data_IF_254635024496
#
_entry.id   IF_254635024496
#
_cell.length_a   1.000
_cell.length_b   1.000
_cell.length_c   1.000
_cell.angle_alpha   90.00
_cell.angle_beta   90.00
_cell.angle_gamma   90.00
#
_symmetry.space_group_name_H-M   'P 1'
#
loop_
_entity.id
_entity.type
_entity.pdbx_description
1 polymer ?
#
# COMPACT_ATOMS: atom_id res chain seq x y z
N UNK A 1 22.73 -11.25 -9.84
CA UNK A 1 22.51 -10.90 -11.16
C UNK A 1 21.29 -10.13 -11.41
N UNK A 2 21.42 -8.95 -12.23
CA UNK A 2 20.61 -7.84 -12.00
C UNK A 2 19.18 -7.84 -12.28
N UNK A 3 18.41 -7.67 -11.13
CA UNK A 3 16.94 -7.39 -11.38
C UNK A 3 16.64 -6.00 -11.24
N UNK A 4 17.63 -5.15 -11.06
CA UNK A 4 17.34 -3.94 -10.65
C UNK A 4 16.78 -2.73 -11.93
N UNK A 5 16.58 -3.03 -13.18
CA UNK A 5 16.48 -1.80 -14.04
C UNK A 5 15.26 -0.98 -14.01
N UNK A 6 14.38 -1.27 -13.09
CA UNK A 6 12.76 -0.62 -13.14
C UNK A 6 12.39 -0.85 -11.48
N UNK A 7 12.79 -1.40 -10.53
CA UNK A 7 12.59 -1.43 -9.27
C UNK A 7 12.62 0.22 -8.44
N UNK A 8 13.83 0.70 -8.87
CA UNK A 8 14.72 2.38 -8.63
C UNK A 8 12.99 3.17 -9.32
N UNK A 9 12.57 3.21 -10.12
CA UNK A 9 11.50 3.67 -11.26
C UNK A 9 10.44 3.97 -10.03
N UNK A 10 10.25 3.24 -9.33
CA UNK A 10 8.68 3.13 -8.03
C UNK A 10 9.38 4.02 -7.12
N UNK A 11 8.35 4.89 -6.72
CA UNK A 11 8.76 5.99 -5.47
C UNK A 11 8.40 4.87 -4.41
N UNK A 12 9.17 5.58 -3.15
CA UNK A 12 9.10 5.00 -1.82
C UNK A 12 8.42 5.85 -0.87
N UNK A 13 7.58 5.77 -0.25
CA UNK A 13 6.81 6.71 0.61
C UNK A 13 7.52 7.16 1.61
N UNK A 14 7.46 8.03 2.04
CA UNK A 14 7.39 8.71 3.75
C UNK A 14 6.19 9.04 4.47
N UNK A 15 6.78 8.09 6.01
CA UNK A 15 7.91 8.46 6.34
C UNK A 15 8.54 6.82 6.89
N UNK A 16 7.89 5.69 6.15
CA UNK A 16 8.45 4.40 6.28
C UNK A 16 8.88 3.82 4.93
N UNK A 17 9.54 4.68 3.95
CA UNK A 17 9.97 4.15 2.71
C UNK A 17 9.62 2.99 2.08
N UNK A 18 8.03 3.30 1.83
CA UNK A 18 7.19 1.73 1.60
C UNK A 18 7.23 1.60 0.26
N UNK A 19 7.26 0.82 -0.84
CA UNK A 19 7.29 1.07 -2.33
C UNK A 19 5.45 1.11 -2.67
N UNK A 20 5.56 2.10 -3.09
CA UNK A 20 3.92 2.51 -3.38
C UNK A 20 3.36 1.85 -4.38
N UNK A 21 3.61 0.72 -4.75
CA UNK A 21 2.99 -0.22 -5.05
C UNK A 21 3.58 -2.02 -4.72
N UNK A 22 2.32 -2.63 -4.01
CA UNK A 22 2.60 -4.11 -3.65
C UNK A 22 1.29 -4.91 -3.84
N UNK A 23 1.74 -5.90 -3.67
CA UNK A 23 0.54 -7.53 -3.52
C UNK A 23 -0.11 -7.98 -2.41
N UNK A 24 -1.29 -7.48 -2.45
CA UNK A 24 -1.88 -8.24 -1.60
C UNK A 24 -2.12 -9.72 -1.57
N UNK A 25 -2.46 -10.77 -0.81
CA UNK A 25 -2.28 -11.76 -0.85
C UNK A 25 -3.48 -12.58 -0.03
N UNK A 26 -4.80 -11.49 0.21
CA UNK A 26 -6.04 -12.41 0.31
C UNK A 26 -6.69 -13.24 -0.76
N UNK A 27 -7.80 -14.62 -0.68
CA UNK A 27 -8.12 -15.49 -1.05
C UNK A 27 -6.81 -15.68 -2.34
N UNK A 28 -5.72 -16.18 -1.75
CA UNK A 28 -4.94 -17.03 -2.33
C UNK A 28 -4.59 -18.04 -1.56
N UNK A 29 -5.01 -19.63 -2.29
CA UNK A 29 -4.54 -20.70 -1.56
C UNK A 29 -3.68 -21.41 -2.51
N UNK A 30 -2.99 -22.65 -1.69
CA UNK A 30 -2.12 -23.78 -2.23
C UNK A 30 -1.20 -23.19 -2.96
N UNK A 31 -0.82 -23.97 -4.02
CA UNK A 31 0.63 -23.44 -4.74
C UNK A 31 0.54 -22.07 -5.49
N UNK A 32 -1.08 -21.81 -5.67
CA UNK A 32 -1.48 -20.54 -6.22
C UNK A 32 -0.56 -19.47 -5.52
N UNK A 33 -0.76 -19.89 -4.32
CA UNK A 33 -0.32 -18.55 -3.36
C UNK A 33 1.32 -18.24 -3.41
N UNK A 34 2.11 -19.14 -3.42
CA UNK A 34 3.29 -19.37 -3.65
C UNK A 34 4.05 -18.80 -5.01
N UNK A 35 3.06 -19.53 -6.08
CA UNK A 35 3.73 -18.90 -7.33
C UNK A 35 3.29 -17.47 -7.80
N UNK A 36 2.11 -16.97 -6.81
CA UNK A 36 1.97 -15.55 -7.07
C UNK A 36 2.46 -15.01 -7.01
N UNK A 37 3.07 -14.87 -4.77
CA UNK A 37 4.31 -14.23 -4.43
C UNK A 37 5.55 -14.11 -5.15
N UNK A 38 5.95 -15.75 -5.47
CA UNK A 38 7.60 -15.84 -5.78
C UNK A 38 7.27 -14.76 -7.47
N UNK A 39 6.43 -14.85 -7.99
CA UNK A 39 6.05 -14.29 -9.50
C UNK A 39 5.92 -12.81 -9.36
N UNK A 40 5.19 -12.21 -8.42
CA UNK A 40 5.34 -10.64 -8.74
C UNK A 40 6.65 -10.26 -8.22
N UNK A 41 7.08 -10.82 -7.07
CA UNK A 41 8.67 -10.25 -6.50
C UNK A 41 9.37 -10.52 -7.68
N UNK A 42 9.85 -11.55 -8.34
CA UNK A 42 10.25 -11.63 -9.98
C UNK A 42 10.11 -10.66 -10.79
N UNK A 43 8.43 -9.99 -10.89
CA UNK A 43 7.94 -9.07 -12.22
C UNK A 43 8.87 -7.53 -11.52
N UNK A 44 8.94 -7.39 -9.84
CA UNK A 44 9.95 -6.32 -9.57
C UNK A 44 9.50 -5.99 -8.45
N UNK A 45 7.68 -6.16 -7.81
CA UNK A 45 7.60 -5.63 -6.63
C UNK A 45 8.23 -6.13 -4.99
N UNK A 46 8.44 -5.24 -4.80
CA UNK A 46 8.95 -5.29 -3.24
C UNK A 46 8.19 -5.23 -2.10
N UNK A 47 7.01 -4.74 -1.93
CA UNK A 47 5.63 -4.87 -1.17
C UNK A 47 4.84 -5.69 -1.37
N UNK A 48 4.82 -6.63 0.40
CA UNK A 48 3.83 -7.82 0.41
C UNK A 48 2.76 -7.35 1.58
N UNK A 49 1.87 -7.64 1.26
CA UNK A 49 0.58 -7.59 2.25
C UNK A 49 -0.22 -8.56 2.06
N UNK A 50 -0.12 -9.08 3.66
CA UNK A 50 -0.77 -10.32 3.76
C UNK A 50 -1.12 -10.26 5.46
N UNK A 51 -1.99 -11.75 5.88
CA UNK A 51 -2.65 -11.05 7.75
C UNK A 51 -2.79 -12.69 8.01
N UNK A 52 -2.78 -12.79 9.32
CA UNK A 52 -2.94 -13.78 10.08
C UNK A 52 -4.59 -14.43 9.66
N UNK A 53 -5.53 -14.17 9.11
CA UNK A 53 -7.16 -14.07 8.39
C UNK A 53 -6.55 -14.46 7.55
N UNK A 54 -6.15 -14.27 6.76
CA UNK A 54 -5.68 -14.64 5.24
C UNK A 54 -5.32 -16.72 5.03
N UNK A 55 -5.12 -16.91 6.57
CA UNK A 55 -4.55 -18.36 6.67
C UNK A 55 -3.42 -18.93 5.52
N UNK A 56 -2.57 -18.12 4.86
CA UNK A 56 -1.53 -18.40 4.01
C UNK A 56 -0.40 -18.04 4.15
N UNK A 57 0.06 -17.45 5.47
CA UNK A 57 0.95 -16.49 5.89
C UNK A 57 2.15 -18.16 5.39
N UNK A 58 2.25 -18.99 5.63
CA UNK A 58 2.84 -20.23 5.63
C UNK A 58 3.55 -19.98 4.18
N UNK A 59 2.86 -20.10 3.22
CA UNK A 59 2.25 -19.89 1.64
C UNK A 59 3.30 -18.89 1.21
N UNK A 60 3.38 -17.65 1.70
CA UNK A 60 3.50 -16.03 1.41
C UNK A 60 5.16 -16.37 1.76
N UNK A 61 5.41 -16.92 3.17
CA UNK A 61 6.78 -17.15 3.66
C UNK A 61 7.84 -18.02 2.73
N UNK A 62 7.19 -19.44 1.79
CA UNK A 62 7.80 -20.28 1.47
C UNK A 62 7.72 -19.14 -0.18
N UNK A 63 6.96 -18.10 -1.03
CA UNK A 63 7.01 -17.53 -2.02
C UNK A 63 8.09 -16.64 -1.36
N UNK A 64 8.20 -15.89 -0.79
CA UNK A 64 9.64 -15.13 -0.26
C UNK A 64 10.50 -15.52 -0.34
N UNK A 65 10.40 -17.06 0.32
CA UNK A 65 11.76 -17.65 -0.10
C UNK A 65 12.24 -18.09 -1.65
N UNK A 66 11.33 -18.53 -2.01
CA UNK A 66 11.35 -19.37 -3.21
C UNK A 66 12.11 -18.26 -4.23
N UNK A 67 11.39 -16.57 -4.25
CA UNK A 67 11.59 -15.75 -5.20
C UNK A 67 13.83 -15.56 -5.32
N UNK A 68 14.26 -16.03 -4.27
CA UNK A 68 15.30 -16.02 -4.11
C UNK A 68 15.92 -14.01 -3.87
N UNK A 69 15.22 -13.50 -3.35
CA UNK A 69 15.30 -11.88 -3.34
C UNK A 69 15.85 -11.91 -1.64
N UNK A 70 16.41 -11.34 -1.34
CA UNK A 70 17.36 -10.85 0.00
C UNK A 70 15.75 -9.90 1.14
N UNK A 71 15.51 -10.70 2.22
CA UNK A 71 14.63 -9.85 2.95
C UNK A 71 14.65 -8.71 2.96
N UNK A 72 15.88 -8.09 3.39
CA UNK A 72 15.93 -6.61 3.43
C UNK A 72 15.91 -5.71 2.32
N UNK A 73 15.47 -6.47 1.10
CA UNK A 73 15.33 -5.77 -0.22
C UNK A 73 13.42 -5.83 -0.34
N UNK A 74 12.98 -6.56 0.97
CA UNK A 74 11.61 -6.64 0.84
C UNK A 74 10.79 -5.82 1.67
N UNK A 75 9.93 -5.20 1.68
CA UNK A 75 8.88 -4.46 2.61
C UNK A 75 7.49 -5.70 2.85
N UNK A 76 7.39 -6.21 3.95
CA UNK A 76 6.43 -6.77 4.26
C UNK A 76 5.11 -6.22 5.77
N UNK A 77 4.30 -6.49 5.26
CA UNK A 77 3.05 -5.84 6.08
C UNK A 77 1.80 -7.10 6.50
N UNK A 78 2.27 -6.75 7.97
CA UNK A 78 1.22 -8.53 8.58
C UNK A 78 0.15 -7.16 9.20
N UNK A 79 -0.94 -8.24 9.13
CA UNK A 79 -2.62 -7.09 9.85
C UNK A 79 -2.56 -8.47 10.94
N UNK A 80 -3.02 -7.82 12.17
CA UNK A 80 -3.37 -8.39 13.57
C UNK A 80 -4.42 -8.25 13.20
N UNK A 81 -5.44 -9.47 13.57
CA UNK A 81 -6.89 -9.66 13.54
C UNK A 81 -7.92 -9.61 14.77
N UNK A 82 -8.89 -8.59 14.63
CA UNK A 82 -9.86 -8.64 15.68
C UNK A 82 -10.02 -9.75 17.11
N UNK A 83 -10.02 -10.79 16.72
CA UNK A 83 -9.67 -12.05 17.89
C UNK A 83 -8.39 -12.29 18.53
N UNK A 84 -7.07 -11.90 18.06
CA UNK A 84 -6.12 -11.95 19.21
C UNK A 84 -6.13 -10.56 19.98
N UNK A 85 -6.94 -9.29 19.81
CA UNK A 85 -6.90 -7.85 20.29
C UNK A 85 -7.53 -7.91 21.96
N UNK A 86 -7.80 -9.11 22.39
CA UNK A 86 -9.07 -9.28 24.03
C UNK A 86 -7.47 -9.51 25.08
N UNK A 87 -6.11 -10.16 24.67
CA UNK A 87 -4.99 -9.80 25.82
C UNK A 87 -3.88 -9.39 25.68
N UNK A 88 -2.90 -8.99 26.05
CA UNK A 88 -1.27 -8.34 25.60
C UNK A 88 -0.80 -9.88 24.82
N UNK A 89 -0.69 -10.71 25.38
CA UNK A 89 -0.36 -12.34 25.09
C UNK A 89 -0.88 -12.68 23.77
N UNK A 90 -2.45 -12.46 23.70
CA UNK A 90 -3.07 -12.74 22.36
C UNK A 90 -2.66 -11.96 21.40
N UNK A 91 -2.15 -10.72 21.44
CA UNK A 91 -1.67 -9.48 20.72
C UNK A 91 -0.22 -10.36 20.03
N UNK A 92 0.69 -10.42 21.39
CA UNK A 92 2.14 -10.97 21.27
C UNK A 92 2.30 -12.54 20.31
N UNK A 93 1.67 -13.14 21.02
CA UNK A 93 1.49 -14.40 19.91
C UNK A 93 0.65 -14.15 18.45
N UNK A 94 -0.34 -13.51 18.44
CA UNK A 94 -0.44 -13.32 16.98
C UNK A 94 0.77 -12.68 15.85
N UNK A 95 0.90 -11.66 16.61
CA UNK A 95 2.45 -11.19 16.02
C UNK A 95 3.80 -12.20 15.65
N UNK A 96 4.26 -12.45 16.42
CA UNK A 96 5.61 -13.44 16.61
C UNK A 96 5.01 -14.80 15.62
N UNK A 97 4.06 -15.40 15.72
CA UNK A 97 3.31 -16.43 15.18
C UNK A 97 3.16 -16.26 13.57
N UNK A 98 2.64 -14.89 13.05
CA UNK A 98 2.86 -14.49 11.72
C UNK A 98 4.39 -14.49 11.05
N UNK A 99 5.02 -13.54 12.10
CA UNK A 99 6.39 -13.41 11.19
C UNK A 99 7.40 -15.06 11.70
N UNK A 100 6.94 -15.59 12.40
CA UNK A 100 6.86 -17.39 12.17
C UNK A 100 6.87 -17.81 11.10
N UNK A 101 5.40 -18.08 11.05
CA UNK A 101 4.98 -18.83 9.97
C UNK A 101 5.68 -17.69 8.02
N UNK A 102 5.70 -16.62 8.06
CA UNK A 102 6.62 -16.42 7.05
C UNK A 102 7.83 -16.45 6.92
N UNK A 103 8.38 -17.01 7.72
CA UNK A 103 10.06 -17.17 7.94
C UNK A 103 11.19 -15.61 7.70
N UNK A 104 10.59 -14.83 8.20
CA UNK A 104 11.46 -13.68 7.88
C UNK A 104 11.66 -12.98 8.55
N UNK A 105 12.07 -13.33 10.01
CA UNK A 105 12.88 -12.73 11.29
C UNK A 105 12.67 -11.64 11.86
N UNK A 106 11.89 -10.43 11.29
CA UNK A 106 11.29 -9.45 11.68
C UNK A 106 10.22 -8.90 10.12
N UNK A 107 9.03 -7.70 10.72
CA UNK A 107 7.97 -7.06 9.78
C UNK A 107 8.26 -6.17 9.96
N UNK A 108 8.17 -5.59 8.73
CA UNK A 108 8.80 -4.39 8.42
C UNK A 108 7.45 -3.40 8.66
N UNK A 109 5.97 -3.55 8.38
CA UNK A 109 5.03 -3.05 8.90
C UNK A 109 3.84 -4.19 10.00
N UNK A 110 3.59 -3.70 10.62
CA UNK A 110 2.71 -4.43 11.11
C UNK A 110 1.23 -3.57 11.67
N UNK A 111 0.08 -3.88 11.57
CA UNK A 111 -1.05 -3.13 11.54
C UNK A 111 -2.28 -4.11 11.81
N UNK A 112 -3.55 -3.40 12.64
CA UNK A 112 -4.38 -3.32 13.32
C UNK A 112 -5.44 -3.55 12.31
N UNK A 113 -6.16 -4.83 12.21
CA UNK A 113 -6.76 -5.15 10.95
C UNK A 113 -8.22 -4.20 10.64
N UNK A 114 -8.78 -3.81 11.67
CA UNK A 114 -10.01 -3.52 12.24
C UNK A 114 -9.85 -2.91 13.17
N UNK A 115 -10.94 -1.71 13.37
CA UNK A 115 -10.69 -1.07 14.57
C UNK A 115 -11.21 -1.12 15.82
N UNK A 116 -12.30 -2.72 15.80
CA UNK A 116 -12.70 -3.26 16.62
C UNK A 116 -12.01 -4.45 17.59
N UNK A 117 -12.68 -5.21 18.77
CA UNK A 117 -12.13 -6.34 19.12
C UNK A 117 -13.43 -7.64 18.85
N UNK A 118 -12.57 -8.73 18.88
CA UNK A 118 -13.75 -9.71 18.79
C UNK A 118 -14.94 -9.73 20.29
N UNK A 119 -16.12 -10.05 19.83
CA UNK A 119 -16.76 -10.39 21.10
C UNK A 119 -17.27 -8.88 22.06
N UNK A 120 -16.99 -8.35 21.41
CA UNK A 120 -16.85 -6.43 21.52
C UNK A 120 -18.57 -5.97 20.22
N UNK A 121 -18.96 -5.37 20.54
CA UNK A 121 -20.60 -4.58 19.67
C UNK A 121 -19.30 -3.19 19.28
N UNK A 122 -20.07 -3.23 18.25
CA UNK A 122 -19.37 -1.35 17.31
C UNK A 122 -19.41 -0.58 18.02
N UNK A 123 -20.62 -0.49 19.23
CA UNK A 123 -20.98 0.65 20.13
C UNK A 123 -20.70 0.79 21.20
N UNK A 124 -19.80 -0.50 21.59
CA UNK A 124 -18.61 -0.55 23.04
C UNK A 124 -17.92 0.47 23.02
N UNK A 125 -17.46 1.41 22.77
CA UNK A 125 -16.66 2.66 22.65
C UNK A 125 -15.67 1.92 23.34
N UNK A 126 -16.01 2.29 24.95
CA UNK A 126 -14.53 1.97 26.09
C UNK A 126 -13.94 0.72 25.27
N UNK A 127 -14.49 -0.47 25.34
CA UNK A 127 -13.96 -1.70 25.40
C UNK A 127 -13.13 -2.03 23.61
N UNK A 128 -13.54 -1.74 23.02
CA UNK A 128 -12.83 -1.44 21.79
C UNK A 128 -11.50 -0.31 21.71
N UNK A 129 -11.85 0.48 22.28
CA UNK A 129 -10.42 1.86 22.70
C UNK A 129 -9.36 0.81 23.72
N UNK A 130 -9.93 0.28 24.69
CA UNK A 130 -9.04 -0.38 25.53
C UNK A 130 -8.10 -1.63 25.16
N UNK A 131 -9.31 -2.51 23.97
CA UNK A 131 -8.51 -2.93 23.30
C UNK A 131 -7.05 -2.69 21.82
N UNK A 132 -7.45 -1.31 21.37
CA UNK A 132 -7.11 -0.77 20.76
C UNK A 132 -5.43 -0.38 21.24
N UNK A 133 -6.06 0.76 22.21
CA UNK A 133 -4.73 0.46 23.12
C UNK A 133 -4.12 -0.48 23.29
N UNK A 134 -4.51 -1.30 24.48
CA UNK A 134 -3.57 -2.29 24.43
C UNK A 134 -2.80 -3.41 23.50
N UNK A 135 -3.10 -3.18 22.25
CA UNK A 135 -2.78 -3.93 21.04
C UNK A 135 -1.45 -2.69 20.44
N UNK A 136 -1.89 -1.81 20.59
CA UNK A 136 -0.61 -0.43 20.36
C UNK A 136 0.37 -0.80 21.47
N UNK A 137 0.12 -0.56 22.48
CA UNK A 137 1.48 -0.99 23.81
C UNK A 137 2.26 -2.14 22.87
N UNK A 138 1.63 -3.05 23.06
CA UNK A 138 2.50 -4.71 22.22
C UNK A 138 3.56 -4.02 20.87
N UNK A 139 2.52 -3.76 19.81
CA UNK A 139 3.30 -3.10 18.84
C UNK A 139 4.27 -2.24 19.00
N UNK A 140 4.51 -1.24 19.95
CA UNK A 140 5.66 -0.84 20.13
C UNK A 140 6.62 -1.55 21.15
N UNK A 141 5.93 -2.55 21.83
CA UNK A 141 6.83 -3.44 23.01
C UNK A 141 8.05 -4.20 21.64
N UNK A 142 7.35 -4.79 20.67
CA UNK A 142 7.54 -5.57 19.52
C UNK A 142 8.68 -4.56 18.64
N UNK A 143 8.25 -3.15 18.06
CA UNK A 143 9.11 -2.50 17.53
C UNK A 143 10.63 -2.25 18.22
N UNK A 144 10.45 -1.60 19.65
CA UNK A 144 11.75 -1.65 20.43
C UNK A 144 12.48 -2.72 20.65
N UNK A 145 12.04 -4.12 20.38
CA UNK A 145 12.95 -5.16 20.09
C UNK A 145 13.47 -5.57 18.84
N UNK A 146 12.99 -4.57 17.98
CA UNK A 146 13.84 -4.92 16.62
C UNK A 146 12.57 -5.84 16.01
N UNK A 147 11.64 -6.24 16.09
CA UNK A 147 10.89 -7.59 15.62
C UNK A 147 9.76 -6.55 14.43
N UNK A 148 9.44 -5.49 14.75
CA UNK A 148 9.07 -4.98 13.94
C UNK A 148 9.44 -3.56 13.83
N UNK A 149 9.33 -2.62 12.18
CA UNK A 149 10.14 -1.64 11.76
C UNK A 149 9.10 -0.43 12.22
N UNK A 150 7.81 -0.39 11.79
CA UNK A 150 6.66 0.21 12.09
C UNK A 150 5.54 -0.09 11.89
N UNK A 151 4.80 0.23 12.33
CA UNK A 151 3.27 0.15 13.48
C UNK A 151 2.29 0.91 12.60
N UNK A 152 1.03 0.65 12.46
CA UNK A 152 -0.25 1.49 11.47
C UNK A 152 -1.60 0.62 11.93
N UNK A 153 -2.39 1.40 11.06
CA UNK A 153 -3.96 0.17 11.19
C UNK A 153 -4.48 0.24 9.96
N UNK A 154 -5.68 -0.05 9.74
CA UNK A 154 -6.55 -0.33 8.76
C UNK A 154 -7.60 -0.20 9.11
N UNK A 155 -8.65 0.35 8.30
CA UNK A 155 -10.21 0.72 8.35
C UNK A 155 -10.15 1.45 9.85
N UNK A 156 -9.66 2.39 9.83
CA UNK A 156 -9.54 3.56 11.04
C UNK A 156 -9.56 4.90 10.88
N UNK A 157 -10.58 5.19 11.16
CA UNK A 157 -11.49 6.88 10.99
C UNK A 157 -10.68 7.70 12.18
N UNK A 158 -10.60 9.11 11.84
CA UNK A 158 -9.83 9.87 12.66
C UNK A 158 -9.52 9.64 14.20
N UNK A 159 -11.18 9.66 14.17
CA UNK A 159 -11.56 9.14 16.20
C UNK A 159 -10.29 8.29 16.99
N UNK A 160 -10.35 7.12 15.78
CA UNK A 160 -9.69 6.51 16.34
C UNK A 160 -8.19 6.66 16.67
N UNK A 161 -6.95 7.38 15.99
CA UNK A 161 -5.97 7.57 15.91
C UNK A 161 -5.62 8.43 16.95
N UNK A 162 -6.83 9.40 17.64
CA UNK A 162 -6.29 10.35 18.24
C UNK A 162 -6.47 9.44 20.01
N UNK A 163 -7.41 8.07 20.08
CA UNK A 163 -6.69 7.38 20.96
C UNK A 163 -5.19 6.76 20.81
N UNK A 164 -4.87 6.92 20.03
CA UNK A 164 -2.98 5.95 20.06
C UNK A 164 -2.34 7.24 20.27
N UNK A 165 -2.43 8.08 19.96
CA UNK A 165 -0.94 9.15 20.05
C UNK A 165 -1.53 9.10 21.36
N UNK A 166 -1.99 9.24 22.08
CA UNK A 166 -1.90 9.38 23.74
C UNK A 166 -1.01 8.33 24.09
N UNK A 167 -1.28 7.43 23.79
CA UNK A 167 -0.70 6.20 24.19
C UNK A 167 0.82 6.23 23.01
N UNK A 168 1.19 6.52 22.58
CA UNK A 168 1.82 7.15 22.36
C UNK A 168 3.35 7.80 22.88
N UNK A 169 2.18 8.91 23.08
CA UNK A 169 2.71 10.38 23.66
C UNK A 169 3.58 9.92 25.04
N UNK A 170 2.03 8.88 25.57
CA UNK A 170 2.68 8.30 27.31
C UNK A 170 4.01 7.38 27.52
N UNK A 171 4.29 6.91 25.92
CA UNK A 171 5.29 5.65 26.06
C UNK A 171 6.52 6.46 25.69
N UNK A 172 6.73 7.34 25.01
CA UNK A 172 7.85 8.07 24.24
C UNK A 172 8.23 9.22 25.11
N UNK A 173 7.51 9.26 26.03
CA UNK A 173 8.16 10.87 27.22
C UNK A 173 9.24 10.47 27.74
N UNK A 174 10.26 8.94 28.27
CA UNK A 174 11.24 8.85 28.96
C UNK A 174 12.26 8.47 27.70
N UNK A 175 12.45 8.93 26.33
CA UNK A 175 13.66 8.30 25.71
C UNK A 175 13.72 9.32 24.35
N UNK A 176 14.60 10.38 24.95
CA UNK A 176 14.94 11.49 24.06
C UNK A 176 16.16 11.47 23.77
N UNK A 177 16.94 10.37 23.66
CA UNK A 177 18.19 10.62 22.66
C UNK A 177 18.64 8.92 21.76
N UNK A 178 18.59 9.77 20.77
CA UNK A 178 19.37 8.44 19.63
C UNK A 178 18.27 7.60 19.07
N UNK A 179 17.95 7.79 17.76
CA UNK A 179 17.43 7.12 16.84
C UNK A 179 16.31 6.07 17.01
N UNK A 180 15.28 7.03 18.46
CA UNK A 180 14.16 6.01 18.88
C UNK A 180 13.46 5.59 17.67
N UNK A 181 12.71 4.47 17.78
CA UNK A 181 11.68 4.02 16.55
C UNK A 181 10.43 4.54 16.14
N UNK A 182 9.97 4.93 15.51
CA UNK A 182 8.63 5.59 14.89
C UNK A 182 7.36 5.12 15.71
N UNK A 183 7.00 5.72 16.61
CA UNK A 183 5.57 5.29 17.44
C UNK A 183 4.50 5.52 17.10
N UNK A 184 4.45 6.73 16.37
CA UNK A 184 3.50 7.21 15.38
C UNK A 184 2.45 6.37 14.00
N UNK A 185 1.66 5.98 13.76
CA UNK A 185 0.78 5.72 13.18
C UNK A 185 1.86 5.97 11.67
N UNK A 186 2.34 4.71 10.80
CA UNK A 186 2.76 5.45 9.60
C UNK A 186 1.74 5.32 8.01
N UNK A 187 0.88 4.34 8.42
CA UNK A 187 -0.18 4.25 7.27
C UNK A 187 -1.42 3.84 8.05
N UNK A 188 -2.48 4.34 7.17
CA UNK A 188 -3.71 3.54 7.63
C UNK A 188 -4.33 2.94 6.09
N UNK A 189 -4.89 1.66 6.05
CA UNK A 189 -5.18 0.83 5.02
C UNK A 189 -6.20 0.69 4.68
N UNK A 190 -7.13 1.29 3.93
CA UNK A 190 -8.69 1.52 3.45
C UNK A 190 -9.03 0.94 2.40
N UNK A 191 -9.67 1.08 2.06
CA UNK A 191 -10.76 0.63 0.54
C UNK A 191 -10.47 2.42 -0.08
N UNK A 192 -10.26 2.34 -1.57
CA UNK A 192 -9.56 3.34 -2.05
C UNK A 192 -9.99 3.43 -3.42
N UNK A 193 -10.61 3.58 -4.30
CA UNK A 193 -10.85 3.54 -5.78
C UNK A 193 -11.93 5.10 -6.01
N UNK A 194 -12.10 5.17 -7.67
CA UNK A 194 -12.45 6.05 -7.59
C UNK A 194 -13.79 6.61 -7.44
N UNK A 195 -14.33 5.37 -7.30
CA UNK A 195 -15.75 5.51 -6.58
C UNK A 195 -15.88 5.55 -4.79
N UNK A 196 -14.79 5.15 -4.07
CA UNK A 196 -14.44 5.54 -2.53
C UNK A 196 -13.48 6.25 -2.34
N UNK A 197 -13.47 7.58 -2.02
CA UNK A 197 -12.05 8.29 -1.55
C UNK A 197 -11.92 8.39 -0.19
N UNK A 198 -13.36 8.63 0.71
CA UNK A 198 -13.34 8.68 2.22
C UNK A 198 -12.07 10.07 2.70
N UNK A 199 -12.71 11.53 2.09
CA UNK A 199 -12.15 12.34 1.86
C UNK A 199 -11.46 12.99 3.64
N UNK A 200 -12.36 12.84 4.07
CA UNK A 200 -12.03 13.08 5.91
C UNK A 200 -11.17 12.15 6.12
N UNK A 201 -10.47 10.77 6.22
CA UNK A 201 -9.54 10.14 5.77
C UNK A 201 -8.35 10.26 5.62
N UNK A 202 -8.41 10.77 4.40
CA UNK A 202 -7.43 10.95 3.72
C UNK A 202 -6.83 12.68 3.76
N UNK A 203 -8.20 13.21 4.61
CA UNK A 203 -6.71 14.83 5.15
C UNK A 203 -6.91 14.78 6.35
N UNK A 204 -6.84 13.33 7.09
CA UNK A 204 -6.11 13.26 8.59
C UNK A 204 -4.87 12.06 7.92
N UNK A 205 -5.34 11.26 7.18
CA UNK A 205 -3.75 11.08 7.03
C UNK A 205 -2.82 11.86 6.39
N UNK A 206 -2.97 12.42 5.35
CA UNK A 206 -2.13 13.72 5.16
C UNK A 206 -1.76 14.71 6.49
N UNK A 207 -2.59 15.25 7.30
CA UNK A 207 -2.17 15.68 8.54
C UNK A 207 -1.43 15.85 9.70
N UNK A 208 -0.91 13.74 9.27
CA UNK A 208 -0.66 13.47 10.45
C UNK A 208 0.85 12.59 9.59
N UNK A 209 0.91 12.79 8.36
CA UNK A 209 2.33 11.95 7.45
C UNK A 209 2.01 10.51 7.90
N UNK A 210 0.35 10.23 7.96
CA UNK A 210 0.63 8.89 7.26
C UNK A 210 -0.01 8.47 5.64
N UNK A 211 0.57 7.46 5.18
CA UNK A 211 0.61 7.29 4.20
C UNK A 211 -1.07 6.07 4.03
N UNK A 212 -1.97 6.95 2.85
CA UNK A 212 -2.90 5.82 2.69
C UNK A 212 -2.89 4.75 1.44
N UNK A 213 -3.36 3.51 2.44
CA UNK A 213 -2.60 2.20 1.58
C UNK A 213 -4.19 1.95 1.09
N UNK A 214 -4.41 1.76 -0.23
CA UNK A 214 -5.22 1.23 -0.99
C UNK A 214 -5.16 -0.23 -1.48
N UNK A 215 -6.16 -1.03 -0.76
CA UNK A 215 -7.07 -1.87 -0.68
C UNK A 215 -7.90 -1.76 -1.70
N UNK A 216 -8.29 -3.10 -2.88
CA UNK A 216 -9.45 -2.93 -3.78
C UNK A 216 -9.32 -1.86 -4.74
N UNK A 217 -8.12 -1.46 -4.95
CA UNK A 217 -7.93 -0.95 -6.54
C UNK A 217 -8.78 -0.51 -7.26
N UNK A 218 -9.29 -2.05 -7.63
CA UNK A 218 -9.85 -2.56 -8.70
C UNK A 218 -11.58 -2.73 -8.18
N UNK A 219 -12.05 -2.39 -6.89
CA UNK A 219 -13.28 -2.37 -6.45
C UNK A 219 -13.95 -3.93 -6.42
N UNK A 220 -13.01 -4.58 -6.36
CA UNK A 220 -13.50 -6.14 -6.30
C UNK A 220 -13.74 -6.88 -7.53
N UNK A 221 -13.74 -5.81 -8.99
CA UNK A 221 -14.33 -6.58 -10.09
C UNK A 221 -16.12 -5.73 -10.04
N UNK A 222 -16.39 -4.83 -9.25
CA UNK A 222 -17.95 -4.37 -9.13
C UNK A 222 -18.11 -3.57 -10.45
N UNK A 223 -19.03 -3.78 -10.97
CA UNK A 223 -19.33 -3.26 -12.19
C UNK A 223 -19.99 -1.76 -12.35
N UNK A 224 -19.91 -1.49 -11.05
CA UNK A 224 -20.20 -0.01 -10.88
C UNK A 224 -19.06 1.19 -11.32
N UNK A 225 -17.99 0.48 -11.16
CA UNK A 225 -16.57 0.82 -11.30
C UNK A 225 -16.04 0.85 -12.85
N UNK A 226 -16.17 -0.69 -13.12
CA UNK A 226 -15.33 -1.32 -14.12
C UNK A 226 -16.57 -1.05 -15.08
N UNK A 227 -17.45 -0.74 -14.92
CA UNK A 227 -18.38 -0.82 -16.42
C UNK A 227 -19.09 0.77 -16.32
N UNK A 228 -18.24 1.81 -15.52
CA UNK A 228 -18.96 2.77 -15.41
C UNK A 228 -18.62 3.79 -16.77
N UNK A 229 -19.96 4.36 -16.94
CA UNK A 229 -19.79 4.44 -18.95
C UNK A 229 -18.21 5.79 -18.89
N UNK A 230 -18.69 6.74 -18.15
CA UNK A 230 -17.43 7.60 -18.15
C UNK A 230 -16.00 7.02 -17.76
N UNK A 231 -15.80 6.19 -17.44
CA UNK A 231 -14.53 5.33 -17.24
C UNK A 231 -13.90 4.98 -18.51
N UNK A 232 -15.10 4.23 -19.27
CA UNK A 232 -14.64 3.41 -20.56
C UNK A 232 -14.25 4.49 -21.50
N UNK A 233 -15.13 5.65 -21.67
CA UNK A 233 -15.13 6.54 -22.96
C UNK A 233 -14.06 7.65 -22.37
N UNK A 234 -13.54 7.29 -20.77
CA UNK A 234 -12.00 7.89 -20.91
C UNK A 234 -11.09 7.13 -21.12
N UNK A 235 -11.24 6.00 -20.91
CA UNK A 235 -10.10 5.38 -21.59
C UNK A 235 -9.76 5.26 -23.02
N UNK A 236 -10.85 5.10 -24.09
CA UNK A 236 -11.08 5.04 -25.26
C UNK A 236 -10.63 5.67 -25.61
N UNK A 237 -10.89 7.17 -24.97
CA UNK A 237 -10.56 8.77 -25.70
C UNK A 237 -9.10 9.09 -25.50
N UNK A 238 -8.33 8.83 -24.46
CA UNK A 238 -6.93 9.11 -23.86
C UNK A 238 -5.79 8.06 -23.77
N UNK A 239 -6.55 6.58 -23.47
CA UNK A 239 -5.72 5.51 -23.00
C UNK A 239 -5.73 4.47 -23.92
N UNK A 240 -5.61 4.15 -25.34
CA UNK A 240 -6.04 3.02 -25.94
C UNK A 240 -4.56 2.10 -26.25
N UNK A 241 -3.56 2.06 -25.47
CA UNK A 241 -2.53 1.57 -25.19
C UNK A 241 -2.73 0.34 -23.44
N UNK A 242 -3.91 1.77 -22.88
CA UNK A 242 -3.95 1.21 -21.10
C UNK A 242 -5.00 0.11 -21.25
N UNK A 243 -5.40 -0.24 -20.15
CA UNK A 243 -6.40 -1.18 -19.99
C UNK A 243 -7.55 0.05 -18.61
N UNK A 244 -8.85 -0.50 -18.55
CA UNK A 244 -9.19 0.10 -17.15
C UNK A 244 -8.66 0.21 -16.11
N UNK A 245 -7.32 -1.18 -15.76
CA UNK A 245 -7.00 -1.88 -14.87
C UNK A 245 -5.81 -0.88 -14.85
N UNK A 246 -5.24 -0.51 -15.77
CA UNK A 246 -3.71 0.17 -15.39
C UNK A 246 -4.58 1.44 -15.03
N UNK A 247 -5.62 1.64 -15.51
CA UNK A 247 -6.00 3.41 -15.23
C UNK A 247 -5.98 3.67 -14.27
N UNK A 248 -7.28 2.69 -13.45
CA UNK A 248 -6.93 2.66 -11.33
C UNK A 248 -5.95 2.89 -11.00
N UNK A 249 -5.11 1.95 -11.28
CA UNK A 249 -3.80 1.47 -10.76
C UNK A 249 -3.22 3.09 -10.76
N UNK A 250 -2.61 3.66 -11.71
CA UNK A 250 -2.59 5.02 -12.03
C UNK A 250 -3.06 6.49 -11.10
N UNK A 251 -4.08 6.02 -11.39
CA UNK A 251 -5.19 7.22 -10.15
C UNK A 251 -4.51 6.97 -9.05
N UNK A 252 -4.65 5.59 -8.01
CA UNK A 252 -4.41 5.66 -6.67
C UNK A 252 -2.68 5.84 -6.86
N UNK A 253 -2.14 6.09 -7.30
CA UNK A 253 -0.15 5.79 -7.93
C UNK A 253 -0.40 7.64 -7.93
N UNK A 254 -1.51 8.35 -8.12
CA UNK A 254 -1.37 9.88 -8.60
C UNK A 254 -2.07 10.53 -7.62
N UNK A 255 -2.40 10.16 -6.42
CA UNK A 255 -3.56 10.54 -4.95
C UNK A 255 -2.34 10.75 -4.33
N UNK A 256 -0.72 9.66 -4.57
CA UNK A 256 -0.36 9.50 -3.41
C UNK A 256 -0.34 8.14 -2.54
N UNK A 257 -1.23 7.24 -2.97
CA UNK A 257 -1.72 6.10 -2.48
C UNK A 257 -0.59 5.03 -2.81
N UNK A 258 -0.29 3.97 -1.68
CA UNK A 258 0.30 3.05 -1.49
C UNK A 258 -0.82 1.71 -1.96
N UNK A 259 -0.54 1.39 -3.62
CA UNK A 259 -1.46 0.86 -3.77
C UNK A 259 -1.20 -0.75 -4.04
N UNK A 260 -2.12 -1.55 -3.38
CA UNK A 260 -2.18 -2.97 -3.21
C UNK A 260 -3.04 -3.82 -4.55
N UNK A 261 -2.71 -4.67 -5.08
CA UNK A 261 -3.05 -5.59 -6.34
C UNK A 261 -3.02 -6.82 -6.18
N UNK A 262 -3.71 -7.55 -6.16
CA UNK A 262 -3.85 -8.81 -5.85
C UNK A 262 -4.44 -9.27 -7.28
N UNK A 263 -3.15 -10.37 -7.78
CA UNK A 263 -3.57 -11.76 -8.95
C UNK A 263 -2.67 -13.15 -8.68
N UNK A 264 -2.94 -14.34 -9.37
CA UNK A 264 -2.79 -14.93 -9.32
C UNK A 264 -1.89 -15.59 -10.29
N UNK A 265 -2.22 -14.80 -11.98
CA UNK A 265 -1.59 -14.63 -12.70
C UNK A 265 -0.30 -13.63 -12.56
N UNK A 266 0.74 -14.27 -13.91
CA UNK A 266 2.07 -13.42 -13.48
C UNK A 266 1.82 -12.47 -14.90
N UNK A 267 1.13 -12.56 -15.87
CA UNK A 267 1.15 -11.50 -16.71
C UNK A 267 -0.02 -10.66 -16.34
N UNK A 268 -0.47 -10.72 -15.04
CA UNK A 268 -1.24 -9.58 -14.68
C UNK A 268 -0.29 -8.75 -13.43
N UNK A 269 0.78 -9.52 -13.17
CA UNK A 269 1.41 -8.89 -12.06
C UNK A 269 2.42 -8.42 -13.08
N UNK A 270 2.58 -8.90 -14.04
CA UNK A 270 3.50 -7.54 -15.21
C UNK A 270 3.13 -6.59 -15.82
N UNK A 271 1.68 -6.61 -16.01
CA UNK A 271 0.35 -5.38 -16.11
C UNK A 271 0.97 -4.52 -15.36
N UNK A 272 0.82 -4.81 -13.75
CA UNK A 272 -0.06 -4.09 -12.36
C UNK A 272 1.36 -3.27 -12.70
N UNK A 273 2.35 -3.70 -12.01
CA UNK A 273 4.30 -3.22 -11.74
C UNK A 273 4.45 -2.89 -12.91
N UNK A 274 4.04 -2.78 -14.34
CA UNK A 274 4.45 -2.14 -15.68
C UNK A 274 3.18 -0.37 -15.64
N UNK A 275 1.80 -0.80 -15.40
CA UNK A 275 1.75 0.54 -14.84
C UNK A 275 2.18 1.44 -14.07
N UNK A 276 2.63 0.87 -12.90
CA UNK A 276 3.51 1.67 -12.12
C UNK A 276 4.97 2.41 -12.38
N UNK A 277 5.25 1.64 -13.17
CA UNK A 277 6.62 1.81 -14.05
C UNK A 277 6.08 3.11 -14.88
N UNK A 278 5.53 2.70 -15.83
CA UNK A 278 5.25 4.04 -16.67
C UNK A 278 4.02 5.22 -16.57
N UNK A 279 3.96 5.29 -15.22
CA UNK A 279 3.26 6.50 -14.54
C UNK A 279 4.65 6.97 -13.81
N UNK A 280 5.59 6.56 -13.15
CA UNK A 280 6.24 6.96 -12.52
C UNK A 280 7.16 7.75 -13.01
N UNK A 281 7.73 7.27 -14.45
CA UNK A 281 8.66 7.51 -15.73
C UNK A 281 8.01 8.61 -16.26
N UNK A 282 6.94 8.36 -16.12
CA UNK A 282 5.74 9.80 -16.71
C UNK A 282 6.03 11.00 -16.12
N UNK A 283 5.65 11.17 -14.97
CA UNK A 283 6.00 11.70 -13.84
C UNK A 283 7.45 12.45 -13.81
N UNK A 284 8.34 11.52 -13.67
CA UNK A 284 9.66 12.04 -13.67
C UNK A 284 10.33 12.72 -14.88
N UNK A 285 9.78 12.48 -15.98
CA UNK A 285 10.08 13.04 -17.32
C UNK A 285 9.40 14.22 -17.43
N UNK A 286 7.92 14.61 -17.20
CA UNK A 286 7.38 15.55 -16.84
C UNK A 286 8.46 16.90 -15.89
N UNK A 287 8.48 16.48 -14.82
CA UNK A 287 9.43 17.20 -14.36
C UNK A 287 10.91 17.41 -14.83
N UNK A 288 11.30 16.75 -15.09
CA UNK A 288 12.85 17.29 -15.86
C UNK A 288 12.47 18.16 -16.96
N UNK A 289 11.62 17.52 -17.93
CA UNK A 289 11.20 18.95 -19.20
C UNK A 289 10.89 20.51 -18.68
N UNK A 290 10.50 20.45 -17.37
CA UNK A 290 9.90 21.26 -16.60
C UNK A 290 11.08 22.39 -16.06
N UNK A 291 11.88 21.54 -15.55
CA UNK A 291 13.43 21.79 -14.88
C UNK A 291 14.10 22.44 -15.71
N UNK A 292 14.44 21.75 -16.72
CA UNK A 292 15.30 21.95 -18.48
C UNK A 292 14.12 23.51 -19.07
N UNK A 293 13.45 23.46 -18.56
CA UNK A 293 12.69 24.77 -19.42
C UNK A 293 13.01 25.93 -18.71
N UNK A 294 12.63 25.92 -17.62
CA UNK A 294 12.71 26.88 -16.22
C UNK A 294 14.53 26.91 -16.29
N UNK A 295 15.49 26.55 -16.85
CA UNK A 295 16.55 26.55 -16.79
C UNK A 295 16.93 27.02 -18.27
N UNK A 296 16.42 26.77 -19.17
CA UNK A 296 16.32 27.85 -20.70
C UNK A 296 16.20 29.10 -20.51
N UNK A 297 15.09 29.45 -19.49
CA UNK A 297 14.54 31.19 -19.16
C UNK A 297 15.77 31.52 -18.45
N UNK A 298 16.69 31.02 -17.51
CA UNK A 298 17.68 31.10 -16.61
C UNK A 298 19.09 31.06 -17.14
N UNK A 299 19.57 30.17 -18.18
CA UNK A 299 20.74 29.46 -18.49
C UNK A 299 21.51 29.38 -18.11
N UNK A 300 21.60 27.92 -18.00
CA UNK A 300 22.90 27.04 -17.73
C UNK A 300 22.25 25.54 -18.03
N UNK A 301 23.03 24.78 -19.03
CA UNK A 301 22.61 23.40 -19.09
C UNK A 301 23.43 22.48 -19.03
N UNK A 302 23.18 20.94 -18.29
CA UNK A 302 23.40 20.17 -17.89
C UNK A 302 22.77 18.62 -18.34
N UNK A 303 23.23 18.11 -19.14
CA UNK A 303 22.94 16.93 -19.74
C UNK A 303 23.61 15.34 -19.73
N UNK A 304 23.27 14.25 -19.37
CA UNK A 304 23.92 13.32 -19.23
C UNK A 304 23.11 12.14 -19.81
N UNK A 305 23.24 11.39 -20.92
CA UNK A 305 22.66 10.02 -21.50
C UNK A 305 23.40 9.06 -20.98
N UNK A 306 22.40 7.84 -20.34
CA UNK A 306 23.05 6.34 -20.19
C UNK A 306 22.08 5.71 -21.27
N UNK A 307 22.84 4.99 -21.82
CA UNK A 307 22.13 3.94 -22.38
C UNK A 307 22.39 2.30 -21.57
N UNK A 308 21.74 1.54 -21.42
CA UNK A 308 21.71 0.13 -20.98
C UNK A 308 20.79 -0.99 -21.48
N UNK A 309 21.46 -2.19 -21.46
CA UNK A 309 20.79 -3.68 -21.81
C UNK A 309 20.66 -4.21 -20.90
N UNK A 310 19.78 -5.64 -21.14
CA UNK A 310 19.18 -6.20 -21.43
C UNK A 310 18.04 -6.61 -20.83
N UNK A 311 17.31 -7.39 -21.79
CA UNK A 311 15.87 -8.86 -21.26
C UNK A 311 15.01 -8.35 -20.52
N UNK A 312 14.62 -7.35 -19.93
CA UNK A 312 13.56 -6.97 -19.40
C UNK A 312 13.32 -5.70 -19.60
N UNK A 313 13.32 -5.34 -20.73
CA UNK A 313 13.52 -4.12 -21.60
C UNK A 313 12.64 -3.64 -22.45
N UNK A 314 11.17 -3.84 -22.04
CA UNK A 314 10.40 -2.24 -22.74
C UNK A 314 10.30 -0.76 -21.86
N UNK A 315 11.34 -0.05 -22.64
CA UNK A 315 11.27 1.00 -22.54
C UNK A 315 9.95 1.59 -21.91
N UNK A 316 10.15 2.32 -20.53
CA UNK A 316 8.84 3.14 -20.20
C UNK A 316 7.67 3.62 -21.37
N UNK A 317 6.62 3.13 -21.43
CA UNK A 317 5.18 3.96 -22.19
C UNK A 317 4.98 5.34 -21.20
N UNK A 318 5.72 5.98 -21.50
CA UNK A 318 5.54 7.72 -20.91
C UNK A 318 4.06 7.88 -21.82
N UNK A 319 3.27 8.55 -20.41
CA UNK A 319 2.15 8.82 -20.86
C UNK A 319 1.97 10.76 -20.79
N UNK A 320 1.55 11.61 -21.68
CA UNK A 320 1.16 12.62 -22.09
C UNK A 320 0.87 13.74 -20.95
N UNK A 321 1.15 15.10 -21.24
CA UNK A 321 0.80 15.98 -19.72
C UNK A 321 -0.99 15.40 -19.51
N UNK A 322 -1.76 15.55 -20.94
CA UNK A 322 -3.35 15.24 -20.75
C UNK A 322 -3.36 14.24 -19.95
N UNK A 323 -3.06 12.70 -20.20
CA UNK A 323 -3.45 11.89 -19.77
C UNK A 323 -2.85 11.56 -18.67
N UNK A 324 -1.88 12.15 -18.14
CA UNK A 324 -1.58 12.55 -16.45
C UNK A 324 -2.34 13.14 -15.66
N UNK A 325 -3.20 14.24 -16.34
CA UNK A 325 -4.43 15.21 -16.13
C UNK A 325 -5.69 14.62 -15.84
N UNK A 326 -5.71 13.54 -17.04
CA UNK A 326 -6.87 12.44 -16.70
C UNK A 326 -6.81 11.74 -15.71
N UNK A 327 -5.73 11.16 -15.71
CA UNK A 327 -5.48 10.16 -14.43
C UNK A 327 -5.68 11.03 -12.90
N UNK A 328 -5.16 12.27 -13.07
CA UNK A 328 -5.30 12.78 -12.00
C UNK A 328 -6.62 13.00 -10.94
N UNK A 329 -7.15 13.35 -12.17
CA UNK A 329 -8.97 14.00 -11.93
C UNK A 329 -10.06 12.93 -12.28
N UNK A 330 -9.52 11.84 -12.15
CA UNK A 330 -10.04 10.73 -12.93
C UNK A 330 -11.59 10.82 -12.27
N UNK A 331 -11.99 10.55 -10.89
CA UNK A 331 -12.77 10.58 -9.97
C UNK A 331 -14.19 11.93 -10.53
N UNK A 332 -13.31 12.96 -10.41
CA UNK A 332 -14.00 14.26 -11.05
C UNK A 332 -14.99 14.31 -12.61
N UNK A 333 -14.49 13.56 -13.39
CA UNK A 333 -14.33 13.29 -14.81
C UNK A 333 -15.29 12.05 -15.22
N UNK A 334 -15.73 11.22 -14.17
CA UNK A 334 -16.47 10.04 -13.98
C UNK A 334 -17.73 10.58 -13.17
N UNK A 335 -17.90 12.02 -12.73
CA UNK A 335 -18.71 13.09 -12.14
C UNK A 335 -19.42 12.10 -10.37
N UNK A 336 -17.88 11.14 -10.02
CA UNK A 336 -18.42 10.80 -8.99
C UNK A 336 -18.58 12.00 -7.41
N UNK A 337 -19.47 12.04 -6.68
CA UNK A 337 -19.87 13.08 -5.69
C UNK A 337 -20.06 12.18 -4.51
N UNK A 338 -20.62 11.31 -4.29
CA UNK A 338 -20.81 10.70 -3.05
C UNK A 338 -19.71 9.13 -2.83
N UNK A 339 -19.43 8.49 -1.80
CA UNK A 339 -18.65 7.43 -1.94
C UNK A 339 -19.50 6.26 -1.95
N UNK A 340 -19.35 5.45 -2.69
CA UNK A 340 -19.68 4.58 -2.18
C UNK A 340 -18.75 2.81 -2.58
N UNK A 341 -18.75 3.00 -1.67
CA UNK A 341 -17.78 1.13 -0.70
C UNK A 341 -18.80 -0.07 -1.91
N UNK A 342 -17.80 -0.73 -2.38
CA UNK A 342 -18.12 -2.19 -3.11
C UNK A 342 -17.12 -3.04 -2.58
N UNK A 343 -16.31 -3.07 -1.24
CA UNK A 343 -15.67 -4.36 -0.72
C UNK A 343 -17.11 -4.95 0.56
N UNK A 344 -17.20 -5.65 0.53
CA UNK A 344 -18.36 -6.05 1.33
C UNK A 344 -17.93 -5.74 3.00
N UNK A 345 -16.65 -6.09 2.84
CA UNK A 345 -16.21 -5.41 4.83
C UNK A 345 -16.17 -4.45 4.75
N UNK A 346 -15.88 -3.54 3.67
CA UNK A 346 -16.33 -1.50 4.56
C UNK A 346 -17.83 -1.33 3.81
N UNK A 347 -18.55 -1.89 3.13
CA UNK A 347 -19.89 -1.32 2.98
C UNK A 347 -20.78 -2.02 4.51
N UNK A 348 -20.30 -2.48 5.35
CA UNK A 348 -21.35 -3.01 6.59
C UNK A 348 -20.35 -1.79 7.60
N UNK A 349 -19.80 -0.81 7.54
CA UNK A 349 -18.76 -0.63 8.40
C UNK A 349 -18.87 1.46 8.38
N UNK A 350 -19.20 1.81 7.29
CA UNK A 350 -19.74 2.58 6.40
C UNK A 350 -21.19 3.42 7.40
#
# INVERSE_FOLDING_TARGET
MSSSSFTHLILHLAPCGIPAIGIGTYKLYGENCVQSVCSGIRCGFRLIDTAAGYKNEELVGEGIQKSGVERSKLFVVVKILLRAMRSKDEVKESILGSISKLRIGYADCVIMHWPGCHGLKPDDHEGNAAARRRCWEVMIELQKKGLIRFIGASNFLPRHFVELEEVSRTLSSGESEGGSPLTKPVLNQIELHPLCLQEDVLAYCKAHDMIPQQYAPLGEHDARLLAHPRLLELQQTYFPQQTIYDMLIMWGLAQGFCVLVKSSCEDHHRANFRAAVDYFASVRHQRKGFEERSVNESGEAFGTQEKQSSAFQMAPRLLSDKQLEVIRNLRELMNVKEDTHVCWYSEHIA
#
